data_IF_189249448672
#
_entry.id   IF_189249448672
#
_cell.length_a   1.000
_cell.length_b   1.000
_cell.length_c   1.000
_cell.angle_alpha   90.00
_cell.angle_beta   90.00
_cell.angle_gamma   90.00
#
_symmetry.space_group_name_H-M   'P 1'
#
loop_
_entity.id
_entity.type
_entity.pdbx_description
1 polymer ?
#
# COMPACT_ATOMS: atom_id res chain seq x y z
N UNK A 1 0.93 -8.36 0.04
CA UNK A 1 0.93 -7.10 0.85
C UNK A 1 2.10 -6.41 1.41
N UNK A 2 2.76 -7.55 2.54
CA UNK A 2 3.73 -7.10 3.30
C UNK A 2 5.09 -7.25 2.58
N UNK A 3 4.77 -8.45 1.68
CA UNK A 3 6.21 -8.72 0.88
C UNK A 3 6.54 -7.54 0.26
N UNK A 4 5.21 -6.95 -0.29
CA UNK A 4 5.73 -5.80 -1.82
C UNK A 4 5.92 -4.65 -0.58
N UNK A 5 5.47 -4.28 0.36
CA UNK A 5 5.99 -3.34 1.16
C UNK A 5 7.32 -2.83 1.55
N UNK A 6 7.86 -3.88 1.90
CA UNK A 6 9.08 -4.49 2.64
C UNK A 6 9.87 -4.15 1.13
N UNK A 7 10.05 -5.19 0.44
CA UNK A 7 10.86 -4.89 -0.90
C UNK A 7 10.87 -3.55 -1.65
N UNK A 8 9.88 -2.73 -1.18
CA UNK A 8 9.62 -1.17 -1.87
C UNK A 8 10.55 -0.57 -0.81
N UNK A 9 11.03 -1.03 0.37
CA UNK A 9 12.37 -0.35 1.70
C UNK A 9 11.48 0.49 2.28
N UNK A 10 10.08 -0.37 2.77
CA UNK A 10 9.20 0.67 3.74
C UNK A 10 9.13 -0.69 5.07
N UNK A 11 9.56 0.27 6.20
CA UNK A 11 9.03 -0.79 7.19
C UNK A 11 8.15 -2.04 7.59
N UNK A 12 8.17 -3.27 8.01
CA UNK A 12 7.41 -3.72 8.40
C UNK A 12 6.75 -3.67 9.39
N UNK A 13 5.55 -2.98 9.54
CA UNK A 13 4.67 -2.14 10.52
C UNK A 13 3.86 -1.81 10.13
N UNK A 14 2.38 -1.48 10.77
CA UNK A 14 1.42 -1.35 10.08
C UNK A 14 1.44 0.12 9.46
N UNK A 15 2.19 0.99 10.13
CA UNK A 15 2.13 2.55 9.33
C UNK A 15 3.55 2.05 8.25
N UNK A 16 4.33 1.29 8.36
CA UNK A 16 4.87 0.97 6.97
C UNK A 16 4.14 1.10 5.81
N UNK A 17 3.33 -0.02 6.08
CA UNK A 17 2.19 -0.47 5.34
C UNK A 17 1.26 0.44 4.77
N UNK A 18 0.80 1.42 5.24
CA UNK A 18 0.19 2.42 5.82
C UNK A 18 0.74 3.83 4.79
N UNK A 19 1.56 4.07 4.69
CA UNK A 19 2.03 4.88 4.26
C UNK A 19 2.68 4.23 2.39
N UNK A 20 2.91 3.10 2.41
CA UNK A 20 3.01 2.31 0.99
C UNK A 20 1.39 2.54 0.34
N UNK A 21 0.80 1.92 0.87
CA UNK A 21 -0.55 2.34 0.41
C UNK A 21 -1.23 3.39 -0.06
N UNK A 22 -1.06 4.27 1.13
CA UNK A 22 -1.26 5.64 0.40
C UNK A 22 -0.33 5.84 -1.03
N UNK A 23 1.08 5.75 -0.65
CA UNK A 23 1.68 6.27 -1.98
C UNK A 23 1.05 5.47 -3.37
N UNK A 24 0.54 4.14 -3.01
CA UNK A 24 0.54 2.91 -4.51
C UNK A 24 -0.72 4.11 -4.68
N UNK A 25 -1.61 5.03 -3.94
CA UNK A 25 -3.01 5.30 -4.23
C UNK A 25 -2.46 7.04 -4.66
N UNK A 26 -1.88 7.47 -4.64
CA UNK A 26 -1.43 8.72 -5.05
C UNK A 26 -0.86 8.68 -6.41
N UNK A 27 -0.26 7.36 -6.97
CA UNK A 27 0.32 6.75 -8.24
C UNK A 27 -0.47 6.15 -8.55
N UNK A 28 -1.22 6.07 -8.63
CA UNK A 28 -2.34 4.97 -9.18
C UNK A 28 -1.88 4.48 -10.89
N UNK A 29 -1.54 5.57 -11.83
CA UNK A 29 -0.33 5.32 -12.69
C UNK A 29 0.91 4.41 -13.00
N UNK A 30 1.36 4.66 -11.70
CA UNK A 30 2.82 3.99 -11.94
C UNK A 30 2.66 2.40 -11.09
N UNK A 31 1.30 1.98 -11.26
CA UNK A 31 1.31 0.48 -10.23
C UNK A 31 0.38 0.12 -11.06
N UNK A 32 0.04 -1.25 -11.09
CA UNK A 32 -0.95 -2.16 -11.84
C UNK A 32 -2.76 -1.81 -10.78
N UNK A 33 -3.10 -2.28 -11.59
CA UNK A 33 -4.66 -2.06 -10.83
C UNK A 33 -4.77 -2.89 -10.03
N UNK A 34 -3.94 -3.89 -9.75
CA UNK A 34 -4.25 -5.28 -8.71
C UNK A 34 -3.26 -4.53 -7.60
N UNK A 35 -2.40 -3.98 -7.64
CA UNK A 35 -1.68 -3.30 -6.45
C UNK A 35 -2.78 -1.99 -5.75
N UNK A 36 -3.14 -1.26 -6.86
CA UNK A 36 -3.83 -0.13 -6.56
C UNK A 36 -5.28 -0.28 -5.49
N UNK A 37 -5.89 -1.67 -6.27
CA UNK A 37 -6.91 -2.32 -5.58
C UNK A 37 -6.76 -2.84 -4.01
N UNK A 38 -5.50 -3.71 -4.23
CA UNK A 38 -4.84 -4.30 -2.72
C UNK A 38 -4.56 -2.71 -1.33
N UNK A 39 -3.96 -1.98 -2.23
CA UNK A 39 -3.90 -0.95 -1.16
C UNK A 39 -5.02 -0.32 -0.72
N UNK A 40 -6.23 0.44 -1.60
CA UNK A 40 -7.12 0.46 -1.91
C UNK A 40 -8.11 0.03 -0.49
N UNK A 41 -7.90 -1.53 -0.88
CA UNK A 41 -8.90 -2.37 0.56
C UNK A 41 -7.67 -2.44 1.93
N UNK A 42 -6.71 -2.35 1.86
CA UNK A 42 -5.73 -2.24 3.17
C UNK A 42 -6.04 -0.70 3.99
N UNK A 43 -6.34 0.61 2.96
CA UNK A 43 -6.60 1.72 3.80
C UNK A 43 -7.87 1.87 3.92
N UNK A 44 -8.88 0.59 3.33
CA UNK A 44 -10.42 0.96 3.91
C UNK A 44 -10.21 -0.12 4.99
N UNK A 45 -9.68 -0.84 5.35
CA UNK A 45 -9.75 -1.89 6.75
C UNK A 45 -9.07 -0.57 7.97
N UNK A 46 -8.11 -0.05 7.60
CA UNK A 46 -7.60 0.54 8.47
C UNK A 46 -8.16 1.60 8.92
N UNK A 47 -8.92 1.92 7.97
CA UNK A 47 -9.33 3.88 8.27
C UNK A 47 -10.73 3.32 9.42
N UNK A 48 -11.26 2.56 9.74
CA UNK A 48 -12.22 2.01 10.18
C UNK A 48 -11.82 2.25 11.61
#
# INVERSE_FOLDING_TARGET
>A
FKAAATKAGYEDSPEGRDEFAEKILKNKDDYSAKMVKKANFYKNIISK
#
